data_IF_042612138575
#
_entry.id   IF_042612138575
#
_cell.length_a   1.000
_cell.length_b   1.000
_cell.length_c   1.000
_cell.angle_alpha   90.00
_cell.angle_beta   90.00
_cell.angle_gamma   90.00
#
_symmetry.space_group_name_H-M   'P 1'
#
loop_
_entity.id
_entity.type
_entity.pdbx_description
1 polymer ?
#
# COMPACT_ATOMS: atom_id res chain seq x y z
N UNK A 1 8.31 -8.01 -10.30
CA UNK A 1 8.15 -7.49 -9.25
C UNK A 1 6.20 -7.14 -8.93
N UNK A 2 6.24 -8.14 -7.63
CA UNK A 2 4.71 -8.02 -7.95
C UNK A 2 4.11 -7.21 -7.03
N UNK A 3 2.38 -6.78 -6.73
CA UNK A 3 1.97 -6.10 -6.09
C UNK A 3 1.63 -6.48 -4.43
N UNK A 4 0.86 -5.38 -4.02
CA UNK A 4 1.30 -5.29 -2.67
C UNK A 4 -0.05 -5.86 -1.88
N UNK A 5 -0.25 -7.14 -1.13
CA UNK A 5 -1.70 -7.82 -0.29
C UNK A 5 -2.17 -6.95 0.81
N UNK A 6 -3.10 -7.33 0.90
CA UNK A 6 -4.26 -6.52 1.93
C UNK A 6 -3.16 -6.28 3.13
N UNK A 7 -3.37 -5.34 3.68
CA UNK A 7 -2.65 -5.01 5.15
C UNK A 7 -1.19 -4.96 4.87
N UNK A 8 -0.73 -4.80 3.85
CA UNK A 8 0.98 -4.57 3.80
C UNK A 8 1.07 -3.30 3.59
N UNK A 9 2.44 -2.86 4.31
CA UNK A 9 2.69 -1.73 4.32
C UNK A 9 3.03 -1.07 2.20
N UNK A 10 2.77 0.00 1.69
CA UNK A 10 2.89 0.72 1.17
C UNK A 10 3.30 2.19 1.33
N UNK A 11 3.81 2.47 0.04
CA UNK A 11 4.27 4.01 -0.02
C UNK A 11 3.68 5.11 -0.94
N UNK A 12 3.20 6.09 -0.66
CA UNK A 12 2.54 6.51 -2.24
C UNK A 12 3.55 7.29 -3.06
N UNK A 13 4.99 6.98 -2.31
CA UNK A 13 6.09 8.27 -3.41
C UNK A 13 6.81 6.98 -3.74
N UNK A 14 6.66 5.98 -3.15
CA UNK A 14 7.85 5.01 -4.27
C UNK A 14 7.43 3.51 -3.45
N UNK A 15 7.41 2.88 -4.61
CA UNK A 15 7.70 1.01 -4.45
C UNK A 15 6.23 0.31 -5.15
N UNK A 16 5.85 -0.97 -5.24
CA UNK A 16 4.93 -1.73 -5.38
C UNK A 16 3.97 -1.22 -5.52
N UNK A 17 3.12 -1.26 -6.01
CA UNK A 17 1.22 -0.72 -5.66
C UNK A 17 0.89 -1.96 -5.20
N UNK A 18 -0.16 -1.64 -4.41
CA UNK A 18 -1.24 -2.56 -3.93
C UNK A 18 -2.06 -3.10 -4.81
N UNK A 19 -2.03 -4.51 -4.95
CA UNK A 19 -3.03 -5.43 -5.71
C UNK A 19 -4.52 -5.00 -6.24
N UNK A 20 -4.54 -5.45 -6.96
CA UNK A 20 -5.24 -4.86 -7.87
C UNK A 20 -7.36 -5.37 -6.94
N UNK A 21 -7.71 -4.30 -6.70
CA UNK A 21 -8.58 -3.96 -6.17
C UNK A 21 -8.39 -3.50 -4.38
N UNK A 22 -7.45 -2.92 -4.23
CA UNK A 22 -6.48 -2.34 -2.73
C UNK A 22 -6.40 -0.69 -3.17
N UNK A 23 -6.56 -0.31 -2.12
CA UNK A 23 -6.13 1.07 -2.10
C UNK A 23 -4.78 0.99 -1.04
N UNK A 24 -3.71 2.39 -1.43
CA UNK A 24 -3.02 2.56 -0.34
C UNK A 24 -3.39 3.60 0.35
N UNK A 25 -4.31 3.36 1.39
CA UNK A 25 -4.45 4.55 2.48
C UNK A 25 -4.09 4.61 3.53
N UNK A 26 -3.31 5.92 4.10
CA UNK A 26 -2.57 6.32 5.05
C UNK A 26 -3.38 6.04 6.15
N UNK A 27 -2.94 5.21 6.89
CA UNK A 27 -3.21 5.17 8.50
C UNK A 27 -3.08 6.24 9.56
N UNK A 28 -1.38 6.69 9.41
CA UNK A 28 -0.56 7.86 10.07
C UNK A 28 0.13 8.68 9.72
N UNK A 29 0.69 9.06 10.01
CA UNK A 29 2.22 10.00 9.08
C UNK A 29 3.09 9.15 8.61
N UNK A 30 3.17 8.13 9.35
CA UNK A 30 4.61 7.09 8.94
C UNK A 30 3.81 5.82 8.27
N UNK A 31 2.48 5.56 8.66
CA UNK A 31 2.09 4.25 8.07
C UNK A 31 0.95 4.21 6.80
N UNK A 32 1.28 3.47 5.42
CA UNK A 32 0.13 3.47 4.90
C UNK A 32 -0.27 2.11 4.01
N UNK A 33 -1.09 1.56 4.10
CA UNK A 33 -1.41 0.14 4.31
C UNK A 33 -2.26 -0.08 2.62
N UNK A 34 -2.30 -1.27 2.33
CA UNK A 34 -2.93 -1.68 1.19
C UNK A 34 -4.33 -1.91 1.98
N UNK A 35 -5.27 -1.20 1.59
CA UNK A 35 -6.91 -1.54 2.36
C UNK A 35 -7.55 -1.87 0.81
#
# INVERSE_FOLDING_TARGET
GGCLPHNRFCNALSGPRCCSGLKCKELSIWDSRCL
#
